data_IF_480403300629
#
_entry.id   IF_480403300629
#
_cell.length_a   1.000
_cell.length_b   1.000
_cell.length_c   1.000
_cell.angle_alpha   90.00
_cell.angle_beta   90.00
_cell.angle_gamma   90.00
#
_symmetry.space_group_name_H-M   'P 1'
#
loop_
_entity.id
_entity.type
_entity.pdbx_description
1 polymer ?
2 non-polymer ?
3 non-polymer ?
4 non-polymer ?
5 non-polymer ?
6 water ?
#
# COMPACT_ATOMS: atom_id res chain seq x y z
N UNK A 4 21.86 20.48 -24.10
CA UNK A 4 21.43 21.02 -25.43
C UNK A 4 20.12 21.78 -25.31
N UNK A 5 19.92 22.73 -26.21
CA UNK A 5 18.69 23.51 -26.22
C UNK A 5 17.59 22.56 -26.66
N UNK A 6 17.96 21.57 -27.47
CA UNK A 6 17.02 20.58 -27.97
C UNK A 6 16.70 19.55 -26.90
N UNK A 7 17.66 19.31 -26.01
CA UNK A 7 17.47 18.36 -24.93
C UNK A 7 16.43 18.90 -23.96
N UNK A 8 16.47 20.21 -23.75
CA UNK A 8 15.53 20.87 -22.85
C UNK A 8 14.11 20.77 -23.38
N UNK A 9 13.93 21.05 -24.67
CA UNK A 9 12.61 20.99 -25.29
C UNK A 9 12.09 19.55 -25.34
N UNK A 10 12.99 18.61 -25.58
CA UNK A 10 12.61 17.20 -25.65
C UNK A 10 12.10 16.76 -24.28
N UNK A 11 12.77 17.23 -23.23
CA UNK A 11 12.39 16.89 -21.86
C UNK A 11 11.05 17.52 -21.50
N UNK A 12 10.80 18.71 -22.04
CA UNK A 12 9.54 19.41 -21.78
C UNK A 12 8.38 18.56 -22.28
N UNK A 13 8.49 18.09 -23.52
CA UNK A 13 7.46 17.27 -24.12
C UNK A 13 7.27 15.97 -23.35
N UNK A 14 8.38 15.35 -22.97
CA UNK A 14 8.33 14.10 -22.22
C UNK A 14 7.58 14.32 -20.91
N UNK A 15 7.98 15.35 -20.16
CA UNK A 15 7.32 15.64 -18.90
C UNK A 15 5.84 15.96 -19.09
N UNK A 16 5.50 16.65 -20.17
CA UNK A 16 4.11 16.99 -20.43
C UNK A 16 3.30 15.71 -20.67
N UNK A 17 3.83 14.81 -21.49
CA UNK A 17 3.13 13.57 -21.80
C UNK A 17 2.91 12.73 -20.56
N UNK A 18 3.91 12.68 -19.68
CA UNK A 18 3.79 11.93 -18.44
C UNK A 18 2.67 12.54 -17.60
N UNK A 19 2.63 13.86 -17.53
CA UNK A 19 1.59 14.55 -16.78
C UNK A 19 0.22 14.17 -17.33
N UNK A 20 0.12 14.11 -18.66
CA UNK A 20 -1.14 13.76 -19.30
C UNK A 20 -1.57 12.34 -18.96
N UNK A 21 -0.67 11.38 -19.09
CA UNK A 21 -1.01 9.99 -18.77
C UNK A 21 -1.34 9.82 -17.29
N UNK A 22 -0.57 10.47 -16.42
CA UNK A 22 -0.84 10.37 -14.99
C UNK A 22 -2.16 11.07 -14.66
N UNK A 23 -2.44 12.15 -15.37
CA UNK A 23 -3.68 12.88 -15.13
C UNK A 23 -4.90 12.06 -15.50
N UNK A 24 -4.82 11.34 -16.61
CA UNK A 24 -5.94 10.51 -17.06
C UNK A 24 -6.18 9.38 -16.06
N UNK A 25 -5.11 8.71 -15.64
CA UNK A 25 -5.24 7.62 -14.68
C UNK A 25 -5.83 8.13 -13.37
N UNK A 26 -5.40 9.32 -12.95
CA UNK A 26 -5.89 9.92 -11.71
C UNK A 26 -7.35 10.32 -11.81
N UNK A 27 -7.70 11.02 -12.89
CA UNK A 27 -9.07 11.47 -13.10
C UNK A 27 -10.06 10.31 -13.07
N UNK A 28 -9.68 9.19 -13.68
CA UNK A 28 -10.57 8.04 -13.73
C UNK A 28 -10.49 7.12 -12.52
N UNK A 29 -9.74 7.55 -11.50
CA UNK A 29 -9.62 6.77 -10.27
C UNK A 29 -8.87 5.46 -10.36
N UNK A 30 -8.02 5.33 -11.37
CA UNK A 30 -7.24 4.11 -11.56
C UNK A 30 -6.08 4.04 -10.56
N UNK A 31 -5.69 5.19 -10.04
CA UNK A 31 -4.59 5.26 -9.08
C UNK A 31 -4.72 6.51 -8.22
N UNK A 32 -4.05 6.48 -7.08
CA UNK A 32 -4.04 7.60 -6.14
C UNK A 32 -2.58 7.99 -5.96
N UNK A 33 -2.31 9.28 -5.99
CA UNK A 33 -0.96 9.78 -5.85
C UNK A 33 -0.80 10.53 -4.53
N UNK A 34 0.26 10.20 -3.79
CA UNK A 34 0.56 10.86 -2.52
C UNK A 34 2.07 11.11 -2.56
N UNK A 35 2.46 12.36 -2.71
CA UNK A 35 3.87 12.67 -2.79
C UNK A 35 4.43 11.97 -4.02
N UNK A 36 5.50 11.21 -3.85
CA UNK A 36 6.11 10.49 -4.97
C UNK A 36 5.64 9.04 -5.06
N UNK A 37 4.65 8.68 -4.25
CA UNK A 37 4.14 7.31 -4.24
C UNK A 37 2.78 7.18 -4.90
N UNK A 38 2.60 6.11 -5.67
CA UNK A 38 1.34 5.85 -6.36
C UNK A 38 0.72 4.55 -5.84
N UNK A 39 -0.55 4.63 -5.44
CA UNK A 39 -1.27 3.46 -4.94
C UNK A 39 -2.33 3.07 -5.95
N UNK A 40 -2.52 1.77 -6.14
CA UNK A 40 -3.52 1.27 -7.08
C UNK A 40 -3.94 -0.14 -6.71
N UNK A 41 -5.13 -0.55 -7.13
CA UNK A 41 -5.61 -1.89 -6.83
C UNK A 41 -6.23 -2.49 -8.09
N UNK A 42 -6.26 -3.82 -8.15
CA UNK A 42 -6.88 -4.50 -9.29
C UNK A 42 -8.28 -4.92 -8.88
N UNK A 43 -8.65 -4.57 -7.65
CA UNK A 43 -9.97 -4.90 -7.14
C UNK A 43 -10.12 -6.31 -6.61
N UNK A 44 -9.06 -7.11 -6.67
CA UNK A 44 -9.12 -8.49 -6.19
C UNK A 44 -8.87 -8.63 -4.70
N UNK A 45 -9.48 -9.65 -4.11
CA UNK A 45 -9.33 -9.96 -2.69
C UNK A 45 -8.70 -11.34 -2.58
N UNK A 46 -7.43 -11.37 -2.20
CA UNK A 46 -6.68 -12.62 -2.06
C UNK A 46 -5.80 -12.54 -0.81
N UNK A 47 -5.08 -13.62 -0.51
CA UNK A 47 -4.22 -13.62 0.67
C UNK A 47 -2.92 -12.84 0.47
N UNK A 48 -2.19 -12.67 1.57
CA UNK A 48 -0.94 -11.93 1.59
C UNK A 48 0.08 -12.31 0.52
N UNK A 49 0.43 -13.59 0.45
CA UNK A 49 1.42 -14.05 -0.53
C UNK A 49 0.98 -13.76 -1.96
N UNK A 50 -0.31 -13.92 -2.23
CA UNK A 50 -0.83 -13.68 -3.56
C UNK A 50 -0.75 -12.20 -3.93
N UNK A 51 -1.00 -11.33 -2.95
CA UNK A 51 -0.94 -9.89 -3.18
C UNK A 51 0.49 -9.48 -3.53
N UNK A 52 1.46 -9.94 -2.74
CA UNK A 52 2.85 -9.60 -3.01
C UNK A 52 3.22 -9.96 -4.44
N UNK A 53 2.79 -11.14 -4.87
CA UNK A 53 3.07 -11.63 -6.22
C UNK A 53 2.44 -10.73 -7.28
N UNK A 54 1.18 -10.37 -7.07
CA UNK A 54 0.49 -9.50 -8.03
C UNK A 54 1.19 -8.16 -8.15
N UNK A 55 1.61 -7.60 -7.02
CA UNK A 55 2.28 -6.30 -7.04
C UNK A 55 3.66 -6.36 -7.68
N UNK A 56 4.46 -7.34 -7.27
CA UNK A 56 5.80 -7.47 -7.82
C UNK A 56 5.76 -7.72 -9.33
N UNK A 57 4.76 -8.48 -9.78
CA UNK A 57 4.61 -8.79 -11.20
C UNK A 57 4.27 -7.52 -11.99
N UNK A 58 3.63 -6.57 -11.32
CA UNK A 58 3.25 -5.31 -11.96
C UNK A 58 4.36 -4.28 -11.87
N UNK A 59 5.47 -4.66 -11.24
CA UNK A 59 6.59 -3.75 -11.11
C UNK A 59 6.57 -2.92 -9.84
N UNK A 60 5.67 -3.27 -8.92
CA UNK A 60 5.57 -2.53 -7.67
C UNK A 60 5.73 -3.42 -6.45
N UNK A 61 5.11 -3.01 -5.35
CA UNK A 61 5.18 -3.75 -4.09
C UNK A 61 3.87 -3.61 -3.32
N UNK A 62 3.57 -4.59 -2.47
CA UNK A 62 2.37 -4.53 -1.66
C UNK A 62 2.50 -3.22 -0.89
N UNK A 63 1.41 -2.45 -0.86
CA UNK A 63 1.43 -1.14 -0.20
C UNK A 63 1.67 -1.13 1.30
N UNK A 64 2.32 -0.07 1.76
CA UNK A 64 2.58 0.13 3.19
C UNK A 64 2.67 1.63 3.45
N UNK A 65 1.82 2.14 4.35
CA UNK A 65 1.85 3.57 4.64
C UNK A 65 2.97 3.93 5.62
N UNK A 66 3.67 5.02 5.34
CA UNK A 66 4.76 5.47 6.21
C UNK A 66 4.47 6.87 6.75
N UNK A 67 3.33 7.42 6.38
CA UNK A 67 2.90 8.74 6.84
C UNK A 67 1.38 8.73 6.96
N UNK A 68 0.82 9.65 7.77
CA UNK A 68 -0.63 9.72 7.94
C UNK A 68 -1.34 9.90 6.60
N UNK A 69 -0.77 10.74 5.74
CA UNK A 69 -1.35 11.00 4.42
C UNK A 69 -1.38 9.74 3.57
N UNK A 70 -0.31 8.94 3.62
CA UNK A 70 -0.27 7.70 2.85
C UNK A 70 -1.28 6.74 3.45
N UNK A 71 -1.40 6.74 4.77
CA UNK A 71 -2.34 5.85 5.43
C UNK A 71 -3.76 6.17 4.98
N UNK A 72 -4.09 7.45 4.95
CA UNK A 72 -5.41 7.91 4.55
C UNK A 72 -5.74 7.53 3.10
N UNK A 73 -4.73 7.54 2.23
CA UNK A 73 -4.95 7.19 0.83
C UNK A 73 -5.34 5.72 0.71
N UNK A 74 -4.59 4.84 1.36
CA UNK A 74 -4.90 3.42 1.32
C UNK A 74 -6.27 3.19 1.95
N UNK A 75 -6.54 3.90 3.04
CA UNK A 75 -7.82 3.76 3.73
C UNK A 75 -8.98 4.12 2.80
N UNK A 76 -8.80 5.12 1.95
CA UNK A 76 -9.86 5.53 1.04
C UNK A 76 -10.15 4.41 0.04
N UNK A 77 -9.11 3.69 -0.36
CA UNK A 77 -9.28 2.59 -1.31
C UNK A 77 -9.99 1.43 -0.62
N UNK A 78 -9.60 1.16 0.62
CA UNK A 78 -10.23 0.09 1.38
C UNK A 78 -11.72 0.40 1.54
N UNK A 79 -12.03 1.67 1.80
CA UNK A 79 -13.41 2.08 1.98
C UNK A 79 -14.18 2.01 0.66
N UNK A 80 -13.52 2.39 -0.42
CA UNK A 80 -14.12 2.36 -1.75
C UNK A 80 -14.59 0.95 -2.12
N UNK A 81 -13.77 -0.05 -1.80
CA UNK A 81 -14.12 -1.44 -2.11
C UNK A 81 -14.73 -2.18 -0.92
N UNK A 82 -14.91 -1.48 0.19
CA UNK A 82 -15.49 -2.06 1.40
C UNK A 82 -14.82 -3.37 1.80
N UNK A 83 -13.51 -3.35 2.01
CA UNK A 83 -12.78 -4.55 2.40
C UNK A 83 -11.46 -4.17 3.05
N UNK A 84 -11.00 -4.98 4.00
CA UNK A 84 -9.73 -4.73 4.67
C UNK A 84 -8.61 -4.88 3.65
N UNK A 85 -7.46 -4.29 3.95
CA UNK A 85 -6.29 -4.33 3.07
C UNK A 85 -5.06 -4.86 3.80
N UNK A 86 -4.38 -5.84 3.23
CA UNK A 86 -3.15 -6.34 3.86
C UNK A 86 -2.06 -5.31 3.58
N UNK A 87 -1.26 -4.99 4.59
CA UNK A 87 -0.19 -4.01 4.42
C UNK A 87 1.16 -4.70 4.26
N UNK A 88 2.15 -3.97 3.75
CA UNK A 88 3.47 -4.52 3.55
C UNK A 88 4.35 -4.57 4.78
N UNK A 89 4.02 -5.47 5.70
CA UNK A 89 4.80 -5.62 6.93
C UNK A 89 4.47 -6.94 7.61
N UNK A 90 5.44 -7.49 8.33
CA UNK A 90 5.25 -8.75 9.04
C UNK A 90 5.85 -8.69 10.43
N UNK A 91 5.33 -9.52 11.32
CA UNK A 91 5.79 -9.55 12.71
C UNK A 91 7.18 -10.15 12.89
N UNK A 92 7.98 -9.53 13.76
CA UNK A 92 9.33 -9.99 14.05
C UNK A 92 9.26 -11.29 14.84
N UNK A 93 10.41 -11.77 15.31
CA UNK A 93 10.47 -12.98 16.11
C UNK A 93 9.86 -12.63 17.46
N UNK A 94 10.12 -11.41 17.90
CA UNK A 94 9.59 -10.90 19.15
C UNK A 94 8.18 -10.39 18.90
N UNK A 95 7.16 -11.14 19.36
CA UNK A 95 5.78 -10.71 19.14
C UNK A 95 5.55 -9.26 19.55
N UNK A 96 4.73 -8.56 18.77
CA UNK A 96 4.45 -7.17 19.05
C UNK A 96 5.27 -6.23 18.19
N UNK A 97 6.43 -6.71 17.73
CA UNK A 97 7.30 -5.90 16.89
C UNK A 97 7.15 -6.28 15.42
N UNK A 98 6.99 -5.28 14.57
CA UNK A 98 6.83 -5.53 13.14
C UNK A 98 7.88 -4.82 12.30
N UNK A 99 8.16 -5.38 11.14
CA UNK A 99 9.14 -4.77 10.24
C UNK A 99 8.61 -4.74 8.82
N UNK A 100 9.14 -3.83 8.02
CA UNK A 100 8.75 -3.73 6.62
C UNK A 100 9.36 -4.96 5.96
N UNK A 101 8.90 -5.29 4.76
CA UNK A 101 9.41 -6.46 4.07
C UNK A 101 10.90 -6.40 3.75
N UNK A 102 11.50 -5.22 3.87
CA UNK A 102 12.93 -5.07 3.61
C UNK A 102 13.72 -5.32 4.90
N UNK A 103 13.00 -5.58 5.99
CA UNK A 103 13.64 -5.85 7.27
C UNK A 103 13.67 -4.71 8.27
N UNK A 104 13.57 -3.48 7.79
CA UNK A 104 13.60 -2.31 8.68
C UNK A 104 12.40 -2.31 9.63
N UNK A 105 12.62 -1.84 10.85
CA UNK A 105 11.55 -1.78 11.85
C UNK A 105 10.52 -0.73 11.46
N UNK A 106 9.25 -1.06 11.64
CA UNK A 106 8.17 -0.14 11.31
C UNK A 106 8.27 1.12 12.16
N UNK A 107 8.12 2.27 11.52
CA UNK A 107 8.18 3.54 12.25
C UNK A 107 6.75 4.02 12.48
N UNK A 108 6.14 4.60 11.46
CA UNK A 108 4.76 5.07 11.57
C UNK A 108 3.81 3.89 11.78
N UNK A 109 2.86 4.05 12.69
CA UNK A 109 1.87 3.00 12.96
C UNK A 109 0.52 3.66 13.21
N UNK A 110 -0.55 2.88 13.09
CA UNK A 110 -1.88 3.41 13.32
C UNK A 110 -2.76 2.27 13.80
N UNK A 111 -2.28 1.58 14.82
CA UNK A 111 -2.98 0.44 15.38
C UNK A 111 -4.35 0.79 15.95
N UNK A 112 -5.31 -0.11 15.74
CA UNK A 112 -6.63 0.10 16.31
C UNK A 112 -6.38 -0.07 17.81
N UNK A 113 -7.08 0.68 18.67
CA UNK A 113 -6.88 0.56 20.11
C UNK A 113 -6.80 -0.88 20.62
N UNK A 114 -5.71 -1.21 21.31
CA UNK A 114 -5.54 -2.55 21.84
C UNK A 114 -4.65 -3.43 20.99
N UNK A 115 -4.54 -3.10 19.71
CA UNK A 115 -3.69 -3.88 18.80
C UNK A 115 -2.27 -3.34 18.84
N UNK A 116 -1.28 -4.18 18.52
CA UNK A 116 -1.44 -5.58 18.14
C UNK A 116 -1.46 -6.47 19.38
N UNK A 117 -2.25 -7.55 19.34
CA UNK A 117 -2.31 -8.46 20.47
C UNK A 117 -2.53 -9.90 20.04
N UNK A 118 -1.91 -10.27 18.92
CA UNK A 118 -2.04 -11.62 18.41
C UNK A 118 -1.12 -12.60 19.12
N UNK A 119 -0.22 -12.07 19.95
CA UNK A 119 0.72 -12.90 20.69
C UNK A 119 1.62 -13.75 19.79
N UNK A 120 1.91 -13.25 18.60
CA UNK A 120 2.77 -13.98 17.67
C UNK A 120 2.04 -14.95 16.76
N UNK A 121 0.72 -15.06 16.92
CA UNK A 121 -0.06 -15.96 16.10
C UNK A 121 -0.60 -15.25 14.86
N UNK A 122 -0.46 -13.93 14.83
CA UNK A 122 -0.92 -13.12 13.71
C UNK A 122 0.25 -12.29 13.19
N UNK A 123 1.00 -12.88 12.26
CA UNK A 123 2.19 -12.26 11.68
C UNK A 123 1.91 -11.12 10.70
N UNK A 124 0.74 -11.12 10.07
CA UNK A 124 0.41 -10.07 9.12
C UNK A 124 -0.37 -8.89 9.70
N UNK A 125 -0.50 -7.83 8.92
CA UNK A 125 -1.21 -6.64 9.35
C UNK A 125 -2.25 -6.22 8.31
N UNK A 126 -3.49 -6.06 8.77
CA UNK A 126 -4.58 -5.65 7.89
C UNK A 126 -5.08 -4.28 8.31
N UNK A 127 -5.57 -3.51 7.34
CA UNK A 127 -6.10 -2.18 7.62
C UNK A 127 -7.62 -2.22 7.54
N UNK A 128 -8.28 -1.74 8.58
CA UNK A 128 -9.73 -1.68 8.63
C UNK A 128 -10.14 -0.54 7.70
N UNK A 129 -11.42 -0.46 7.36
CA UNK A 129 -11.85 0.61 6.46
C UNK A 129 -11.72 2.00 7.06
N UNK A 130 -11.54 2.10 8.38
CA UNK A 130 -11.38 3.42 8.98
C UNK A 130 -9.90 3.83 9.02
N UNK A 131 -9.04 2.98 8.47
CA UNK A 131 -7.62 3.29 8.42
C UNK A 131 -6.76 2.71 9.54
N UNK A 132 -7.37 2.25 10.62
CA UNK A 132 -6.60 1.69 11.73
C UNK A 132 -6.15 0.28 11.39
N UNK A 133 -5.10 -0.20 12.07
CA UNK A 133 -4.55 -1.52 11.80
C UNK A 133 -4.84 -2.58 12.85
N UNK A 134 -4.71 -3.83 12.42
CA UNK A 134 -4.91 -4.99 13.27
C UNK A 134 -3.99 -6.11 12.81
N UNK A 135 -3.24 -6.70 13.73
CA UNK A 135 -2.37 -7.80 13.34
C UNK A 135 -3.31 -8.98 13.14
N UNK A 136 -3.09 -9.73 12.06
CA UNK A 136 -3.96 -10.84 11.72
C UNK A 136 -3.19 -11.93 10.99
N UNK A 137 -3.82 -13.10 10.85
CA UNK A 137 -3.18 -14.19 10.13
C UNK A 137 -2.99 -13.73 8.70
N UNK A 138 -2.16 -14.43 7.94
CA UNK A 138 -1.88 -14.05 6.56
C UNK A 138 -2.66 -14.80 5.50
N UNK A 139 -3.61 -15.64 5.90
CA UNK A 139 -4.37 -16.43 4.94
C UNK A 139 -5.75 -15.93 4.56
N UNK A 140 -6.15 -14.76 5.05
CA UNK A 140 -7.47 -14.23 4.72
C UNK A 140 -7.45 -13.60 3.33
N UNK A 141 -8.63 -13.33 2.79
CA UNK A 141 -8.75 -12.71 1.48
C UNK A 141 -8.93 -11.22 1.69
N UNK A 142 -7.94 -10.45 1.25
CA UNK A 142 -7.96 -9.01 1.43
C UNK A 142 -7.72 -8.27 0.12
N UNK A 143 -8.21 -7.04 0.05
CA UNK A 143 -8.04 -6.22 -1.14
C UNK A 143 -6.57 -6.02 -1.45
N UNK A 144 -6.18 -6.29 -2.69
CA UNK A 144 -4.80 -6.15 -3.12
C UNK A 144 -4.50 -4.70 -3.50
N UNK A 145 -3.71 -4.02 -2.68
CA UNK A 145 -3.34 -2.64 -2.96
C UNK A 145 -1.82 -2.60 -3.10
N UNK A 146 -1.36 -2.03 -4.21
CA UNK A 146 0.07 -1.94 -4.49
C UNK A 146 0.54 -0.49 -4.51
N UNK A 147 1.84 -0.30 -4.32
CA UNK A 147 2.43 1.03 -4.37
C UNK A 147 3.54 0.97 -5.41
N UNK A 148 3.72 2.07 -6.14
CA UNK A 148 4.75 2.14 -7.17
C UNK A 148 5.58 3.40 -7.00
X LIG B 1 -5.03 -8.71 16.17
X LIG C 1 0.91 -11.80 16.39
X LIG D 1 -12.72 -12.47 7.39
X LIG D 1 -11.27 -12.70 7.26
X LIG D 1 -13.26 -12.06 6.08
X LIG D 1 -13.37 -13.73 7.82
X LIG D 1 -12.96 -11.41 8.39
X LIG E 1 -10.45 -9.53 16.61
X LIG E 1 -9.32 -9.08 17.54
X LIG E 1 -8.03 -8.95 16.72
X LIG E 1 -7.72 -10.27 16.02
X LIG E 1 -8.92 -10.73 15.18
X LIG E 1 -8.69 -12.12 14.60
X LIG E 1 -10.63 -8.59 15.60
X LIG E 1 -9.14 -10.06 18.57
X LIG E 1 -6.96 -8.60 17.58
X LIG E 1 -6.59 -10.12 15.18
X LIG E 1 -10.12 -10.79 16.00
X LIG E 1 -9.78 -12.55 13.79
#
# INVERSE_FOLDING_TARGET
>A
AYLDEELQTELYEIKHQILQTMGVLSLQGSMLSVGDKVFSTNGQSVNFDTIKEMCTRAGGNIAVPRTPEENEAIASIAKKYNNYVYLGMIEDQTPGDFHYLDGASVSYTNWYPGEPRGQGKEKCVEMYTDGTWNDRGCLQYRLAVCEF
>B hetero
1 CA CA
>C hetero
1 NA NA
>D hetero
1 SO4 S O1 O2 O3 O4
>E hetero
1 MAN C1 C2 C3 C4 C5 C6 O1 O2 O3 O4 O5 O6
#
